data_IF_585840432508
#
_entry.id   IF_585840432508
#
_cell.length_a   1.000
_cell.length_b   1.000
_cell.length_c   1.000
_cell.angle_alpha   90.00
_cell.angle_beta   90.00
_cell.angle_gamma   90.00
#
_symmetry.space_group_name_H-M   'P 1'
#
loop_
_entity.id
_entity.type
_entity.pdbx_description
1 polymer ?
#
# COMPACT_ATOMS: atom_id res chain seq x y z
N UNK A 1 -2.97 21.88 -16.48
CA UNK A 1 -4.65 21.40 -16.67
C UNK A 1 -5.44 21.41 -14.81
N UNK A 2 -6.25 22.28 -15.02
CA UNK A 2 -6.25 22.57 -13.37
C UNK A 2 -7.67 21.78 -12.91
N UNK A 3 -6.60 21.21 -11.45
CA UNK A 3 -7.24 20.42 -10.34
C UNK A 3 -8.78 21.14 -10.05
N UNK A 4 -9.63 20.79 -10.28
CA UNK A 4 -11.11 21.64 -10.10
C UNK A 4 -11.72 20.97 -8.45
N UNK A 5 -11.68 22.19 -7.72
CA UNK A 5 -12.07 21.67 -6.76
C UNK A 5 -13.59 21.76 -6.36
N UNK A 6 -14.13 20.17 -6.49
CA UNK A 6 -15.97 20.58 -5.92
C UNK A 6 -16.14 20.59 -4.28
N UNK A 7 -16.27 21.67 -4.62
CA UNK A 7 -16.92 22.20 -3.25
C UNK A 7 -18.04 21.87 -3.31
N UNK A 8 -18.31 21.49 -1.92
CA UNK A 8 -19.87 20.25 -1.46
C UNK A 8 -20.15 21.07 -0.43
N UNK A 9 -21.45 21.89 -0.29
CA UNK A 9 -21.63 22.89 0.63
C UNK A 9 -22.59 22.05 1.82
N UNK A 10 -21.75 21.89 2.59
CA UNK A 10 -22.61 21.66 4.21
C UNK A 10 -21.24 21.32 5.48
N UNK A 11 -20.00 21.28 5.57
CA UNK A 11 -18.98 21.81 6.56
C UNK A 11 -18.34 22.75 7.34
N UNK A 12 -18.58 23.08 8.25
CA UNK A 12 -17.70 24.43 9.22
C UNK A 12 -16.16 24.04 8.66
N UNK A 13 -15.64 25.06 8.48
CA UNK A 13 -14.52 25.15 7.37
C UNK A 13 -13.12 24.23 8.21
N UNK A 14 -12.89 23.10 7.24
CA UNK A 14 -11.95 22.40 7.40
C UNK A 14 -10.31 23.70 7.07
N UNK A 15 -9.63 24.22 7.45
CA UNK A 15 -8.36 24.63 6.99
C UNK A 15 -7.45 23.19 6.31
N UNK A 16 -8.32 23.57 4.59
CA UNK A 16 -7.51 22.58 3.75
C UNK A 16 -5.93 23.34 3.01
N UNK A 17 -5.86 24.08 3.98
CA UNK A 17 -4.36 25.13 3.60
C UNK A 17 -3.15 24.07 3.05
N UNK A 18 -3.31 22.98 3.43
CA UNK A 18 -2.22 22.03 3.68
C UNK A 18 -2.72 20.84 2.89
N UNK A 19 -2.29 20.68 1.76
CA UNK A 19 -2.35 18.85 1.16
C UNK A 19 -1.20 18.07 1.38
N UNK A 20 -0.70 16.98 1.80
CA UNK A 20 0.31 16.05 2.05
C UNK A 20 0.69 15.52 0.73
N UNK A 21 1.75 15.79 0.00
CA UNK A 21 2.39 15.76 -1.05
C UNK A 21 2.32 14.05 -1.04
N UNK A 22 2.35 13.36 -2.71
CA UNK A 22 2.43 11.44 -2.39
C UNK A 22 3.06 11.80 -4.14
N UNK A 23 4.12 10.78 -3.91
CA UNK A 23 4.68 10.32 -4.82
C UNK A 23 4.27 8.80 -4.64
N UNK A 24 3.50 8.63 -5.53
CA UNK A 24 3.13 6.68 -5.96
C UNK A 24 3.40 6.81 -7.37
N UNK A 25 3.62 5.04 -6.90
CA UNK A 25 4.37 4.59 -8.17
C UNK A 25 4.95 3.00 -7.92
N UNK A 26 4.52 1.88 -8.92
CA UNK A 26 5.06 0.83 -8.49
C UNK A 26 6.85 0.28 -8.29
N UNK A 27 7.00 -0.58 -7.77
CA UNK A 27 9.03 -0.96 -7.36
C UNK A 27 8.88 -1.18 -8.65
N UNK A 28 10.58 -0.39 -9.07
CA UNK A 28 11.35 -0.13 -10.36
C UNK A 28 10.93 0.95 -11.00
N UNK A 29 9.78 1.96 -10.26
CA UNK A 29 9.72 2.94 -10.90
C UNK A 29 10.82 4.38 -11.07
N UNK A 30 11.34 4.31 -9.69
CA UNK A 30 12.62 4.96 -9.83
C UNK A 30 12.49 6.00 -8.94
N UNK A 31 11.56 5.96 -8.08
CA UNK A 31 10.86 6.46 -6.88
C UNK A 31 11.88 7.25 -5.89
N UNK A 32 13.40 5.84 -5.60
CA UNK A 32 14.17 5.97 -4.61
C UNK A 32 15.18 7.35 -5.24
N UNK A 33 15.27 6.90 -6.26
CA UNK A 33 16.43 8.10 -7.24
C UNK A 33 16.00 9.66 -7.09
N UNK A 34 14.74 9.79 -6.84
CA UNK A 34 14.31 11.09 -6.91
C UNK A 34 14.12 11.20 -5.55
N UNK A 35 14.08 10.71 -4.70
CA UNK A 35 13.52 11.46 -3.70
C UNK A 35 15.26 11.38 -2.70
N UNK A 36 16.19 10.59 -3.19
CA UNK A 36 17.63 10.53 -2.69
C UNK A 36 17.91 12.07 -2.89
N UNK A 37 17.39 12.72 -4.10
CA UNK A 37 17.95 14.07 -4.74
C UNK A 37 17.29 14.87 -4.07
N UNK A 38 16.31 14.81 -2.93
CA UNK A 38 15.70 15.83 -2.32
C UNK A 38 16.13 16.64 -1.37
N UNK A 39 16.12 17.78 -1.14
CA UNK A 39 16.84 18.67 0.20
C UNK A 39 16.10 17.91 1.64
N UNK A 40 17.02 17.30 2.23
CA UNK A 40 16.88 16.79 3.24
C UNK A 40 16.03 17.37 4.95
N UNK A 41 16.78 18.86 4.66
CA UNK A 41 16.50 19.73 5.40
C UNK A 41 15.00 20.03 5.70
N UNK A 42 14.60 20.07 4.33
CA UNK A 42 13.26 20.33 3.98
C UNK A 42 12.19 19.22 4.17
N UNK A 43 12.46 18.13 3.14
CA UNK A 43 11.72 17.11 3.60
C UNK A 43 12.06 15.50 3.68
N UNK A 44 10.86 15.22 4.25
CA UNK A 44 11.11 13.70 5.32
C UNK A 44 10.38 12.80 4.61
N UNK A 45 10.49 11.47 4.22
CA UNK A 45 9.80 10.53 3.65
C UNK A 45 8.92 9.80 4.69
N UNK A 46 7.77 9.38 4.43
CA UNK A 46 6.61 8.74 4.76
C UNK A 46 6.48 7.56 3.82
N UNK A 47 7.05 6.30 4.57
CA UNK A 47 6.90 5.50 3.63
C UNK A 47 5.01 5.01 3.19
N UNK A 48 4.82 5.11 2.18
CA UNK A 48 3.28 4.16 2.05
C UNK A 48 3.83 2.81 1.37
N UNK A 49 4.27 1.83 1.68
CA UNK A 49 4.89 0.63 1.35
C UNK A 49 4.39 -0.62 3.15
N UNK A 50 3.73 -1.79 2.34
CA UNK A 50 3.18 -2.54 3.53
C UNK A 50 4.24 -3.44 3.91
N UNK A 51 5.42 -3.62 2.98
CA UNK A 51 6.43 -4.09 3.54
C UNK A 51 7.41 -4.08 3.82
N UNK A 52 8.04 -3.13 3.52
CA UNK A 52 9.19 -2.20 4.00
C UNK A 52 9.18 -1.83 5.26
N UNK A 53 8.66 -2.33 6.14
CA UNK A 53 8.50 -2.12 7.59
C UNK A 53 9.44 -3.11 8.17
N UNK A 54 9.53 -4.57 7.57
CA UNK A 54 10.45 -5.44 8.10
C UNK A 54 11.90 -5.07 8.12
N UNK A 55 12.02 -5.24 9.60
CA UNK A 55 13.66 -4.90 9.99
C UNK A 55 14.84 -5.69 9.40
N UNK A 56 14.18 -7.10 9.32
CA UNK A 56 15.27 -7.70 8.72
C UNK A 56 15.23 -8.10 7.22
N UNK A 57 14.01 -7.87 6.74
CA UNK A 57 13.93 -7.82 5.02
C UNK A 57 14.01 -6.82 4.09
N UNK A 58 14.85 -6.23 4.08
CA UNK A 58 15.74 -5.06 3.14
C UNK A 58 15.57 -5.45 1.97
N UNK A 59 16.20 -6.87 1.29
CA UNK A 59 16.23 -7.13 -0.18
C UNK A 59 15.40 -7.24 -1.01
N UNK A 60 14.46 -7.89 -0.27
CA UNK A 60 12.98 -8.96 -1.09
C UNK A 60 11.99 -7.82 -0.75
N UNK A 61 12.05 -6.71 -0.05
CA UNK A 61 11.20 -5.59 0.19
C UNK A 61 11.30 -4.32 -0.81
N UNK A 62 12.69 -4.09 -1.39
CA UNK A 62 13.10 -2.96 -1.84
C UNK A 62 13.28 -1.64 -0.63
N UNK A 63 13.43 -2.39 0.50
CA UNK A 63 14.07 -1.09 1.33
C UNK A 63 14.94 -0.43 0.69
N UNK A 64 15.13 1.17 0.72
CA UNK A 64 16.02 1.84 0.54
C UNK A 64 17.10 1.67 1.70
N UNK A 65 18.55 1.60 1.18
CA UNK A 65 19.94 1.21 1.54
C UNK A 65 20.31 2.00 2.40
N UNK A 66 20.97 2.15 3.35
CA UNK A 66 21.63 2.71 5.09
C UNK A 66 22.07 4.03 4.14
N UNK A 67 22.63 3.78 2.92
CA UNK A 67 23.35 5.64 2.43
C UNK A 67 21.93 6.56 2.11
N UNK A 68 21.00 5.76 1.63
CA UNK A 68 19.46 6.09 1.14
C UNK A 68 18.99 7.24 2.14
N UNK A 69 18.93 6.39 3.23
CA UNK A 69 18.31 6.34 4.82
C UNK A 69 18.97 7.30 5.84
N UNK A 70 20.36 7.90 5.49
CA UNK A 70 21.23 8.73 5.80
C UNK A 70 21.18 9.88 4.91
N UNK A 71 20.92 10.01 3.98
CA UNK A 71 20.79 11.10 3.06
C UNK A 71 19.31 11.60 3.15
N UNK A 72 18.17 11.00 3.46
CA UNK A 72 17.20 11.63 3.83
C UNK A 72 16.32 10.79 5.02
N UNK A 73 15.57 11.04 5.80
CA UNK A 73 14.87 10.51 6.87
C UNK A 73 13.58 9.91 6.19
N UNK A 74 14.02 8.52 6.87
CA UNK A 74 12.41 7.53 6.21
C UNK A 74 11.69 7.30 7.47
N UNK A 75 10.67 7.23 7.59
CA UNK A 75 9.74 6.82 8.69
C UNK A 75 8.75 5.12 8.00
N UNK A 76 8.18 4.50 8.76
CA UNK A 76 8.04 3.38 8.65
C UNK A 76 8.37 2.90 7.15
N UNK A 77 10.26 2.67 7.98
CA UNK A 77 10.97 1.38 7.11
C UNK A 77 11.41 0.70 8.03
N UNK A 78 11.72 -0.58 7.99
CA UNK A 78 12.89 -1.27 9.04
C UNK A 78 12.47 -1.24 10.43
N UNK A 79 11.16 -1.09 10.75
CA UNK A 79 11.02 -0.56 12.31
C UNK A 79 10.59 -2.22 13.18
N UNK A 80 9.92 -2.92 12.22
CA UNK A 80 9.09 -3.82 12.29
C UNK A 80 9.62 -5.74 12.23
N UNK A 81 9.57 -6.25 13.39
CA UNK A 81 10.30 -7.60 13.66
C UNK A 81 9.06 -8.56 12.33
N UNK A 82 9.65 -9.31 11.57
CA UNK A 82 9.24 -10.30 10.54
C UNK A 82 8.00 -11.10 11.68
N UNK A 83 8.30 -11.71 12.79
CA UNK A 83 7.43 -12.42 13.20
C UNK A 83 5.97 -11.60 13.73
N UNK A 84 6.03 -10.38 13.51
CA UNK A 84 4.90 -9.34 13.84
C UNK A 84 3.99 -9.08 12.77
N UNK A 85 2.71 -9.24 12.64
CA UNK A 85 1.38 -8.78 11.92
C UNK A 85 1.54 -7.49 11.95
N UNK A 86 1.23 -6.98 10.91
CA UNK A 86 0.99 -5.02 10.51
C UNK A 86 -0.40 -5.13 9.98
N UNK A 87 -1.27 -4.05 10.85
CA UNK A 87 -2.76 -3.61 9.99
C UNK A 87 -2.66 -2.47 9.21
N UNK A 88 -3.56 -2.31 8.45
CA UNK A 88 -3.56 -1.08 7.85
C UNK A 88 -3.93 0.00 8.85
N UNK A 89 -4.81 -0.25 9.47
CA UNK A 89 -4.95 0.98 11.12
C UNK A 89 -3.90 1.19 11.75
N UNK A 90 -2.70 0.02 12.07
CA UNK A 90 -1.55 0.47 12.76
C UNK A 90 -1.24 0.95 11.94
N UNK A 91 -0.50 1.10 10.74
CA UNK A 91 -0.38 2.14 9.48
C UNK A 91 -0.81 3.23 9.61
N UNK A 92 -2.21 3.79 9.38
CA UNK A 92 -2.88 5.24 9.60
C UNK A 92 -2.24 5.49 10.71
N UNK A 93 -2.64 4.84 11.78
CA UNK A 93 -2.12 6.02 12.79
C UNK A 93 -0.80 6.32 13.13
N UNK A 94 0.31 5.30 13.17
CA UNK A 94 2.03 5.70 12.56
C UNK A 94 2.20 6.65 11.59
N UNK A 95 1.60 6.08 10.39
CA UNK A 95 1.76 7.38 9.18
C UNK A 95 1.07 8.74 9.41
N UNK A 96 0.15 9.07 10.31
CA UNK A 96 -0.53 10.51 10.70
C UNK A 96 0.19 11.14 11.84
N UNK A 97 0.80 10.27 13.11
CA UNK A 97 1.71 10.77 13.95
C UNK A 97 3.15 10.99 13.26
N UNK A 98 4.21 10.52 11.81
CA UNK A 98 4.80 11.13 11.91
C UNK A 98 4.90 11.89 10.80
N UNK A 99 3.70 12.61 10.32
CA UNK A 99 3.43 13.71 9.26
C UNK A 99 2.93 14.39 10.32
N UNK A 100 2.32 14.71 11.43
CA UNK A 100 2.69 15.52 12.41
C UNK A 100 3.84 15.85 13.08
N UNK A 101 4.64 14.59 13.57
CA UNK A 101 5.73 15.60 13.71
C UNK A 101 7.00 15.65 13.35
N UNK A 102 6.67 15.97 11.39
CA UNK A 102 7.26 16.15 10.51
C UNK A 102 6.82 17.91 10.34
N UNK A 103 5.62 17.97 10.35
CA UNK A 103 5.04 19.23 10.47
C UNK A 103 5.64 19.93 11.77
N UNK A 104 5.89 19.50 13.05
CA UNK A 104 6.04 20.22 13.52
C UNK A 104 7.49 20.70 14.00
N UNK A 105 7.93 20.25 13.28
CA UNK A 105 9.65 20.62 12.93
C UNK A 105 9.52 21.52 11.90
N UNK A 106 8.17 22.15 10.66
CA UNK A 106 8.93 22.92 10.02
C UNK A 106 8.83 22.15 8.65
N UNK A 107 8.97 20.50 8.67
CA UNK A 107 9.57 20.08 7.49
C UNK A 107 8.09 19.97 6.50
N UNK A 108 8.28 19.62 5.10
CA UNK A 108 7.21 19.04 4.33
C UNK A 108 7.50 17.47 4.64
N UNK A 109 5.98 16.47 5.23
CA UNK A 109 6.11 15.11 4.81
C UNK A 109 5.73 15.28 3.69
N UNK A 110 6.44 13.96 2.69
CA UNK A 110 6.41 13.26 1.20
C UNK A 110 6.13 11.92 1.75
N UNK A 111 4.82 11.30 1.45
CA UNK A 111 4.07 9.87 1.06
C UNK A 111 5.01 9.52 -0.05
N UNK A 112 5.48 8.51 0.18
CA UNK A 112 5.97 7.54 -0.96
C UNK A 112 6.01 6.56 -0.72
N UNK A 113 5.69 5.79 -2.06
CA UNK A 113 5.40 3.95 -2.15
C UNK A 113 4.10 3.77 -3.28
N UNK A 114 3.53 2.45 -3.30
CA UNK A 114 2.69 2.45 -3.82
C UNK A 114 1.22 1.07 -3.35
N UNK A 115 1.32 1.11 -2.12
CA UNK A 115 0.44 0.98 -1.25
C UNK A 115 -0.84 1.56 -1.48
N UNK A 116 -2.06 1.45 -2.57
CA UNK A 116 -2.88 2.18 -2.51
C UNK A 116 -4.44 2.20 -1.63
N UNK A 117 -4.24 1.04 -1.14
CA UNK A 117 -5.31 0.99 0.08
C UNK A 117 -4.90 1.83 0.82
N UNK A 118 -4.11 1.91 1.45
CA UNK A 118 -2.90 2.47 2.90
C UNK A 118 -3.48 4.13 2.88
N UNK A 119 -3.29 4.57 1.13
CA UNK A 119 -3.37 6.43 0.88
C UNK A 119 -4.53 6.55 1.00
N UNK A 120 -6.07 5.33 0.54
CA UNK A 120 -7.20 5.35 1.11
C UNK A 120 -7.68 5.73 2.13
N UNK A 121 -7.17 4.76 2.76
CA UNK A 121 -7.41 4.99 4.41
C UNK A 121 -7.06 6.21 5.71
N UNK A 122 -6.01 6.61 4.76
CA UNK A 122 -5.51 7.77 5.25
C UNK A 122 -6.79 8.91 4.98
N UNK A 123 -7.47 9.47 3.25
CA UNK A 123 -7.81 10.11 3.04
C UNK A 123 -9.31 9.57 3.36
N UNK A 124 -9.61 8.64 3.63
CA UNK A 124 -11.22 8.20 3.84
C UNK A 124 -11.93 8.15 5.29
N UNK A 125 -10.77 8.11 6.11
CA UNK A 125 -10.62 7.03 7.02
C UNK A 125 -11.05 6.00 7.06
N UNK A 126 -11.30 4.76 8.89
CA UNK A 126 -11.22 3.75 8.58
C UNK A 126 -12.76 3.50 8.42
N UNK A 127 -13.35 2.30 7.33
CA UNK A 127 -15.05 1.56 8.27
C UNK A 127 -14.87 1.56 9.57
N UNK A 128 -15.38 1.96 10.11
CA UNK A 128 -15.89 1.49 11.67
C UNK A 128 -17.41 0.48 12.02
N UNK A 129 -16.62 -0.26 12.30
CA UNK A 129 -17.33 -1.77 12.42
C UNK A 129 -16.95 -2.36 13.23
N UNK A 130 -17.79 -2.92 14.52
CA UNK A 130 -18.32 -3.58 15.46
C UNK A 130 -18.15 -4.84 15.23
N UNK A 131 -17.30 -5.49 15.16
CA UNK A 131 -17.61 -7.09 14.68
C UNK A 131 -17.95 -7.89 16.17
N UNK A 132 -18.64 -8.54 16.07
CA UNK A 132 -19.20 -9.46 16.53
C UNK A 132 -18.34 -10.75 17.02
N UNK A 133 -17.40 -10.93 18.20
CA UNK A 133 -16.37 -12.19 18.17
C UNK A 133 -16.65 -13.29 18.04
N UNK A 134 -17.59 -14.09 18.48
CA UNK A 134 -18.17 -14.89 18.59
C UNK A 134 -18.85 -15.21 17.23
N UNK A 135 -19.31 -14.40 16.56
CA UNK A 135 -19.59 -14.63 14.66
C UNK A 135 -18.49 -14.61 14.28
N UNK A 136 -17.36 -13.87 13.79
CA UNK A 136 -16.01 -13.73 13.96
C UNK A 136 -15.62 -15.41 14.22
N UNK A 137 -15.23 -15.99 14.98
CA UNK A 137 -14.72 -17.23 15.22
C UNK A 137 -15.95 -18.41 14.69
N UNK A 138 -17.24 -18.62 14.89
CA UNK A 138 -18.03 -19.28 13.71
C UNK A 138 -16.88 -19.14 12.03
N UNK A 139 -17.26 -17.98 12.24
CA UNK A 139 -16.99 -18.15 10.68
C UNK A 139 -15.11 -18.57 9.92
N UNK A 140 -14.52 -18.12 11.25
CA UNK A 140 -13.44 -18.48 10.72
C UNK A 140 -13.08 -20.29 10.73
N UNK A 141 -14.44 -21.00 11.55
CA UNK A 141 -13.69 -22.00 11.61
C UNK A 141 -14.83 -23.08 10.55
N UNK A 142 -15.56 -22.12 9.64
CA UNK A 142 -15.87 -22.72 8.23
C UNK A 142 -15.04 -23.01 7.29
N UNK A 143 -15.05 -24.35 6.29
CA UNK A 143 -14.67 -24.23 5.62
C UNK A 143 -14.99 -23.03 4.23
N UNK A 144 -14.00 -22.71 3.27
CA UNK A 144 -14.55 -21.40 1.97
C UNK A 144 -15.74 -21.82 1.41
N UNK A 145 -15.55 -22.80 0.61
CA UNK A 145 -16.96 -23.44 0.00
C UNK A 145 -18.64 -23.04 0.84
N UNK A 146 -18.24 -23.15 2.15
CA UNK A 146 -19.71 -22.94 2.98
C UNK A 146 -19.97 -21.38 3.59
N UNK A 147 -18.67 -20.44 3.24
CA UNK A 147 -18.69 -19.21 3.49
C UNK A 147 -19.42 -18.91 2.78
N UNK A 148 -18.93 -18.90 1.37
CA UNK A 148 -19.03 -18.66 0.06
C UNK A 148 -20.80 -18.53 -0.27
N UNK A 149 -21.21 -20.44 0.34
CA UNK A 149 -22.22 -20.57 -0.09
C UNK A 149 -23.57 -19.39 1.18
N UNK A 150 -23.12 -19.48 2.09
CA UNK A 150 -23.83 -18.26 3.02
C UNK A 150 -23.52 -17.11 2.80
N UNK A 151 -22.58 -16.61 2.38
CA UNK A 151 -22.32 -15.01 1.60
C UNK A 151 -23.15 -15.15 0.24
N UNK A 152 -23.57 -16.22 -0.12
CA UNK A 152 -24.60 -15.72 -1.67
C UNK A 152 -25.75 -15.96 -0.93
N UNK A 153 -26.26 -16.35 0.20
CA UNK A 153 -27.52 -16.35 0.39
C UNK A 153 -28.10 -15.35 0.95
N UNK A 154 -27.11 -14.62 1.67
CA UNK A 154 -27.30 -13.68 2.51
C UNK A 154 -27.03 -11.92 1.94
N UNK A 155 -26.02 -11.98 0.94
CA UNK A 155 -25.78 -10.82 0.08
C UNK A 155 -25.34 -11.41 -1.31
N UNK A 156 -26.02 -11.62 -1.99
CA UNK A 156 -25.79 -12.23 -3.05
C UNK A 156 -25.17 -11.27 -4.55
N UNK A 157 -25.06 -9.90 -4.23
CA UNK A 157 -24.69 -8.71 -5.14
C UNK A 157 -23.66 -8.33 -4.71
N UNK A 158 -23.14 -8.98 -3.29
CA UNK A 158 -21.53 -8.54 -2.93
C UNK A 158 -20.42 -9.30 -3.91
N UNK A 159 -20.72 -10.06 -4.08
CA UNK A 159 -20.18 -11.09 -4.97
C UNK A 159 -20.14 -11.04 -6.63
N UNK A 160 -18.90 -11.12 -7.49
CA UNK A 160 -18.48 -10.91 -8.56
C UNK A 160 -19.18 -11.98 -9.78
N UNK A 161 -19.86 -12.09 -10.83
CA UNK A 161 -20.21 -13.31 -11.92
C UNK A 161 -18.61 -14.04 -12.34
N UNK A 162 -18.86 -14.88 -12.48
CA UNK A 162 -17.88 -15.21 -13.51
C UNK A 162 -17.83 -14.19 -15.10
N UNK A 163 -16.40 -14.28 -15.04
CA UNK A 163 -16.05 -13.12 -16.17
C UNK A 163 -16.50 -11.46 -16.01
N UNK A 164 -17.01 -11.22 -14.77
CA UNK A 164 -17.26 -9.85 -14.30
C UNK A 164 -15.63 -9.56 -13.41
N UNK A 165 -15.31 -8.23 -13.59
CA UNK A 165 -14.10 -7.70 -12.27
C UNK A 165 -14.55 -7.08 -10.94
N UNK A 166 -14.02 -7.50 -9.97
CA UNK A 166 -14.38 -6.50 -9.30
C UNK A 166 -14.52 -5.16 -8.84
N UNK A 167 -15.10 -4.50 -8.51
CA UNK A 167 -15.59 -3.17 -8.16
C UNK A 167 -16.28 -2.83 -7.21
N UNK A 168 -16.78 -1.51 -6.85
CA UNK A 168 -17.38 -1.04 -6.30
C UNK A 168 -17.60 -1.49 -4.70
N UNK A 169 -17.17 -2.04 -4.13
CA UNK A 169 -17.10 -2.96 -2.84
C UNK A 169 -17.58 -4.31 -2.87
N UNK A 170 -17.83 -5.23 -4.48
CA UNK A 170 -17.79 -6.04 -4.66
C UNK A 170 -16.42 -7.47 -4.81
N UNK A 171 -16.81 -8.48 -4.35
CA UNK A 171 -15.80 -9.39 -4.39
C UNK A 171 -15.61 -10.58 -5.09
N UNK A 172 -14.42 -11.36 -5.42
CA UNK A 172 -14.11 -12.54 -6.13
C UNK A 172 -14.54 -13.52 -5.61
N UNK A 173 -15.16 -14.72 -5.67
CA UNK A 173 -15.56 -15.45 -5.03
C UNK A 173 -14.27 -16.32 -4.35
N UNK A 174 -12.67 -16.78 -5.26
CA UNK A 174 -11.69 -17.22 -5.03
C UNK A 174 -10.91 -16.13 -3.73
N UNK A 175 -11.68 -15.11 -3.40
CA UNK A 175 -10.79 -14.06 -2.08
C UNK A 175 -11.28 -14.49 -0.72
N UNK A 176 -10.78 -15.82 -0.46
CA UNK A 176 -11.27 -16.34 0.83
C UNK A 176 -11.23 -15.37 1.83
N UNK A 177 -10.07 -14.11 1.92
CA UNK A 177 -10.11 -13.48 2.66
C UNK A 177 -11.51 -12.13 2.86
N UNK A 178 -11.69 -12.02 1.74
CA UNK A 178 -12.67 -11.00 1.74
C UNK A 178 -14.17 -11.74 1.91
N UNK A 179 -14.05 -12.86 1.55
CA UNK A 179 -15.38 -13.69 1.70
C UNK A 179 -16.05 -14.00 3.16
N UNK A 180 -14.66 -14.45 3.89
CA UNK A 180 -14.68 -14.40 5.28
C UNK A 180 -15.16 -13.31 5.77
N UNK A 181 -14.20 -12.01 5.53
CA UNK A 181 -14.96 -10.80 6.05
C UNK A 181 -15.87 -10.61 5.79
N UNK A 182 -16.72 -10.21 4.77
CA UNK A 182 -17.80 -10.04 3.95
C UNK A 182 -19.15 -10.75 4.75
N UNK A 183 -18.67 -12.29 5.39
CA UNK A 183 -19.57 -12.74 6.40
C UNK A 183 -19.76 -12.52 7.04
N UNK A 184 -18.47 -12.31 7.85
CA UNK A 184 -18.71 -11.81 9.79
C UNK A 184 -19.33 -10.78 9.56
N UNK A 185 -19.23 -9.33 8.65
CA UNK A 185 -19.82 -8.63 8.87
C UNK A 185 -21.35 -8.48 9.04
N UNK A 186 -21.73 -9.50 6.99
CA UNK A 186 -23.04 -9.38 7.17
C UNK A 186 -24.33 -10.13 8.36
N UNK A 187 -23.23 -11.12 8.70
CA UNK A 187 -23.88 -12.00 10.07
C UNK A 187 -23.96 -11.12 11.29
N UNK A 188 -23.08 -10.37 11.84
CA UNK A 188 -23.00 -9.59 12.89
C UNK A 188 -23.70 -8.14 12.71
N UNK A 189 -24.08 -7.77 11.66
CA UNK A 189 -24.83 -7.05 11.54
C UNK A 189 -26.52 -6.95 10.96
N UNK A 190 -26.56 -8.45 10.18
CA UNK A 190 -27.99 -9.10 9.66
C UNK A 190 -28.09 -7.77 8.66
N UNK A 191 -26.96 -6.87 8.15
CA UNK A 191 -27.01 -5.54 6.75
C UNK A 191 -26.37 -6.45 5.55
N UNK A 192 -26.86 -5.57 4.40
CA UNK A 192 -25.82 -6.44 3.45
C UNK A 192 -24.58 -5.42 3.54
N UNK A 193 -23.56 -5.97 2.75
CA UNK A 193 -22.21 -4.86 2.56
C UNK A 193 -22.74 -3.46 1.92
N UNK A 194 -23.45 -3.60 0.77
CA UNK A 194 -24.20 -2.39 1.04
C UNK A 194 -24.40 -1.39 1.74
N UNK A 195 -25.60 -1.54 2.43
CA UNK A 195 -26.25 -1.44 3.34
C UNK A 195 -24.93 -0.69 4.37
N UNK A 196 -24.05 -1.49 4.95
CA UNK A 196 -23.28 -1.21 5.39
C UNK A 196 -22.13 -0.15 5.21
N UNK A 197 -22.12 0.13 3.81
CA UNK A 197 -21.22 0.98 3.24
C UNK A 197 -21.62 2.36 2.75
N UNK A 198 -22.90 2.57 2.70
CA UNK A 198 -23.73 3.34 2.99
C UNK A 198 -24.56 4.48 4.02
N UNK A 199 -24.56 3.05 5.38
CA UNK A 199 -24.60 3.78 6.63
C UNK A 199 -22.94 4.03 7.01
N UNK A 200 -21.64 3.71 6.29
CA UNK A 200 -20.59 4.58 6.76
C UNK A 200 -20.28 5.56 7.67
N UNK A 201 -20.37 5.60 8.70
CA UNK A 201 -19.98 6.99 9.72
C UNK A 201 -18.11 6.91 9.13
N UNK A 202 -17.85 7.93 8.71
CA UNK A 202 -16.09 7.92 8.17
C UNK A 202 -15.33 8.66 9.87
N UNK A 203 -14.72 7.44 9.60
CA UNK A 203 -14.07 7.45 10.77
C UNK A 203 -13.14 9.24 10.96
N UNK A 204 -12.89 9.66 11.72
CA UNK A 204 -11.73 10.80 11.95
C UNK A 204 -10.96 10.87 11.01
N UNK A 205 -11.15 11.75 9.69
CA UNK A 205 -10.04 12.13 8.74
C UNK A 205 -9.40 13.37 9.28
N UNK A 206 -8.05 13.72 8.53
CA UNK A 206 -7.38 14.52 9.34
C UNK A 206 -7.64 15.65 8.80
N UNK A 207 -7.37 16.93 9.10
CA UNK A 207 -7.32 18.16 8.78
C UNK A 207 -6.63 18.84 8.05
N UNK A 208 -5.90 17.96 6.73
CA UNK A 208 -5.34 17.85 5.64
C UNK A 208 -5.52 17.23 4.42
N UNK A 209 -5.63 17.28 3.33
CA UNK A 209 -6.21 16.35 2.43
C UNK A 209 -4.34 15.25 1.68
N UNK A 210 -4.64 14.86 1.24
CA UNK A 210 -3.33 13.77 0.52
C UNK A 210 -3.68 13.96 -1.57
N UNK A 211 -2.67 14.56 -1.70
CA UNK A 211 -2.77 14.79 -3.75
C UNK A 211 -0.98 14.49 -3.72
N UNK A 212 -0.97 14.25 -4.81
CA UNK A 212 0.20 14.04 -5.41
C UNK A 212 0.33 13.19 -7.04
N UNK A 213 1.25 12.83 -7.08
CA UNK A 213 2.06 12.31 -8.96
C UNK A 213 2.09 10.77 -8.52
N UNK A 214 1.45 10.28 -9.63
CA UNK A 214 1.94 8.11 -9.44
C UNK A 214 2.87 8.44 -10.79
N UNK A 215 4.43 7.78 -10.60
CA UNK A 215 5.28 7.94 -11.74
C UNK A 215 5.41 6.41 -12.11
N UNK A 216 5.14 6.28 -13.40
CA UNK A 216 4.83 5.18 -14.29
C UNK A 216 6.22 5.40 -15.46
N UNK A 217 7.08 4.46 -15.56
CA UNK A 217 8.13 5.44 -17.00
C UNK A 217 7.70 4.44 -18.50
N UNK A 218 6.29 4.13 -18.13
CA UNK A 218 5.97 2.93 -19.69
C UNK A 218 6.31 1.44 -19.52
N UNK A 219 5.38 0.65 -19.46
CA UNK A 219 5.28 -0.85 -19.17
C UNK A 219 6.55 -1.78 -19.90
N UNK A 220 7.29 -0.79 -20.98
CA UNK A 220 8.60 -1.76 -21.62
C UNK A 220 9.68 -1.44 -20.58
N UNK A 221 9.97 -0.22 -20.04
CA UNK A 221 10.57 0.10 -19.15
C UNK A 221 10.58 -0.15 -17.76
N UNK A 222 9.33 -0.64 -17.37
CA UNK A 222 9.11 -0.88 -16.02
C UNK A 222 9.20 -2.63 -15.86
N UNK A 223 9.21 -3.12 -16.61
CA UNK A 223 9.27 -4.54 -16.85
C UNK A 223 10.37 -4.87 -17.59
N UNK A 224 11.42 -3.87 -17.87
CA UNK A 224 13.00 -4.27 -18.32
C UNK A 224 13.71 -3.65 -16.15
N UNK A 225 13.21 -3.03 -15.77
CA UNK A 225 13.54 -2.65 -14.53
C UNK A 225 13.27 -3.72 -13.37
N UNK A 226 12.03 -3.73 -13.51
CA UNK A 226 11.49 -5.41 -12.69
C UNK A 226 12.55 -6.48 -13.23
N UNK A 227 12.67 -6.83 -14.15
CA UNK A 227 13.93 -7.84 -14.44
C UNK A 227 15.35 -7.73 -13.90
N UNK A 228 15.35 -6.60 -13.98
CA UNK A 228 17.20 -6.37 -13.54
C UNK A 228 16.79 -6.33 -12.05
N UNK A 229 16.18 -6.02 -11.23
CA UNK A 229 15.47 -5.82 -9.97
C UNK A 229 15.21 -7.32 -9.63
N UNK A 230 14.79 -8.18 -9.97
CA UNK A 230 14.78 -9.89 -9.86
C UNK A 230 16.02 -10.35 -9.84
N UNK A 231 16.90 -10.32 -10.88
CA UNK A 231 18.38 -10.59 -10.81
C UNK A 231 19.23 -10.19 -9.56
N UNK A 232 19.29 -8.57 -9.42
CA UNK A 232 19.77 -8.07 -8.40
C UNK A 232 19.25 -8.39 -6.83
N UNK A 233 18.02 -8.75 -6.32
CA UNK A 233 17.86 -9.93 -5.54
C UNK A 233 18.64 -10.52 -4.82
N UNK A 234 18.61 -11.93 -5.93
CA UNK A 234 19.31 -13.16 -5.72
C UNK A 234 20.51 -12.56 -5.78
N UNK A 235 21.72 -11.57 -6.53
CA UNK A 235 22.87 -11.67 -6.59
C UNK A 235 23.01 -10.99 -4.77
N UNK A 236 22.23 -10.09 -4.43
CA UNK A 236 22.02 -9.20 -3.24
C UNK A 236 21.95 -9.98 -1.94
N UNK A 237 22.02 -11.46 -1.93
CA UNK A 237 21.79 -12.34 -0.98
C UNK A 237 20.16 -12.29 0.07
N UNK A 238 19.15 -12.65 -1.38
CA UNK A 238 17.89 -12.62 -1.19
C UNK A 238 17.83 -13.95 -0.43
N UNK A 239 18.63 -15.34 -0.87
CA UNK A 239 17.94 -16.50 -0.38
C UNK A 239 18.41 -16.67 1.30
N UNK A 240 19.51 -16.27 1.28
CA UNK A 240 20.20 -15.77 2.55
C UNK A 240 19.76 -14.77 3.71
N UNK A 241 19.11 -13.92 3.10
CA UNK A 241 18.24 -13.14 4.09
C UNK A 241 16.77 -14.17 4.36
N UNK A 242 16.45 -15.09 3.38
CA UNK A 242 15.29 -15.34 3.97
C UNK A 242 15.52 -16.64 4.94
N UNK A 243 16.25 -17.14 4.25
CA UNK A 243 16.64 -18.31 5.18
C UNK A 243 17.58 -18.09 6.70
N UNK A 244 17.86 -17.07 6.62
CA UNK A 244 18.67 -16.04 8.27
C UNK A 244 16.75 -16.35 8.82
N UNK A 245 16.01 -15.52 8.44
CA UNK A 245 14.93 -15.20 9.13
C UNK A 245 13.63 -15.94 8.98
N UNK A 246 14.18 -17.35 8.63
CA UNK A 246 13.03 -18.44 8.97
C UNK A 246 14.21 -19.29 10.13
N UNK A 247 15.49 -18.95 10.20
CA UNK A 247 15.94 -19.36 11.25
C UNK A 247 15.85 -18.68 12.40
N UNK A 248 15.94 -17.43 12.21
CA UNK A 248 15.44 -17.06 13.50
C UNK A 248 13.79 -16.59 13.97
N UNK A 249 12.83 -16.56 13.33
CA UNK A 249 11.46 -16.47 13.70
C UNK A 249 10.77 -17.70 13.15
N UNK A 250 11.17 -18.96 12.54
CA UNK A 250 10.36 -19.69 11.99
C UNK A 250 9.69 -19.57 10.74
N UNK A 251 9.39 -21.12 9.88
CA UNK A 251 9.03 -20.55 8.87
C UNK A 251 7.72 -19.98 8.29
N UNK A 252 6.88 -19.88 9.71
CA UNK A 252 5.12 -19.21 9.31
C UNK A 252 5.26 -17.93 9.80
N UNK A 253 6.10 -16.88 9.73
CA UNK A 253 6.69 -16.00 10.52
C UNK A 253 5.52 -15.00 9.13
N UNK A 254 5.03 -13.76 9.50
CA UNK A 254 4.13 -13.16 8.27
C UNK A 254 5.20 -12.80 7.72
N UNK A 255 6.35 -11.81 8.18
CA UNK A 255 7.37 -11.15 6.96
C UNK A 255 7.58 -12.54 5.74
N UNK A 256 7.86 -13.69 5.72
CA UNK A 256 7.92 -14.31 5.12
C UNK A 256 6.89 -14.44 3.86
N UNK A 257 5.39 -14.63 4.20
CA UNK A 257 4.91 -14.48 3.27
C UNK A 257 4.59 -13.40 2.60
N UNK A 258 5.40 -12.56 2.41
CA UNK A 258 5.19 -11.74 1.48
C UNK A 258 5.47 -11.77 0.31
N UNK A 259 5.45 -11.26 -0.73
CA UNK A 259 5.75 -11.28 -2.17
C UNK A 259 7.45 -11.07 -2.07
N UNK A 260 7.88 -12.35 -2.58
CA UNK A 260 9.58 -12.44 -3.24
C UNK A 260 10.09 -13.84 -2.03
N UNK A 261 9.52 -13.49 -0.88
CA UNK A 261 10.15 -14.48 -0.02
C UNK A 261 9.75 -16.08 -0.12
N UNK A 262 8.38 -16.01 -0.39
CA UNK A 262 7.74 -17.32 -0.74
C UNK A 262 8.51 -18.24 -1.77
N UNK A 263 8.95 -17.35 -2.64
CA UNK A 263 9.37 -17.69 -3.99
C UNK A 263 11.00 -18.48 -3.21
N UNK A 264 11.75 -17.10 -2.56
CA UNK A 264 13.20 -17.78 -1.99
C UNK A 264 12.95 -19.45 -1.34
N UNK A 265 11.92 -19.40 -0.64
CA UNK A 265 12.10 -20.32 0.09
C UNK A 265 11.43 -21.62 -0.70
N UNK A 266 10.53 -21.61 -1.34
CA UNK A 266 10.81 -22.50 -2.60
C UNK A 266 12.09 -22.90 -3.05
N UNK A 267 12.68 -22.23 -3.33
CA UNK A 267 14.24 -22.31 -3.94
C UNK A 267 15.33 -22.79 -3.06
N UNK A 268 15.05 -22.50 -1.93
CA UNK A 268 16.14 -22.99 -0.68
C UNK A 268 15.28 -24.78 -0.77
N UNK A 269 14.17 -24.65 -0.72
CA UNK A 269 13.41 -26.42 -0.41
C UNK A 269 14.16 -27.12 -1.62
N UNK A 270 14.14 -26.84 -2.62
CA UNK A 270 14.17 -27.85 -4.18
C UNK A 270 13.58 -27.82 -5.22
N UNK A 271 12.25 -27.07 -4.26
CA UNK A 271 10.75 -26.58 -5.23
C UNK A 271 11.15 -25.92 -6.25
N UNK A 272 12.17 -24.59 -6.43
CA UNK A 272 12.68 -24.09 -7.96
C UNK A 272 14.13 -24.36 -8.04
N UNK A 273 14.43 -23.48 -8.99
CA UNK A 273 16.13 -23.40 -9.39
C UNK A 273 16.30 -22.17 -9.05
N UNK A 274 17.29 -21.37 -9.31
CA UNK A 274 17.82 -20.22 -9.30
C UNK A 274 17.06 -19.31 -10.46
N UNK A 275 17.00 -19.97 -11.60
CA UNK A 275 16.50 -19.51 -13.03
C UNK A 275 14.83 -19.30 -12.85
N UNK A 276 14.47 -20.14 -12.29
CA UNK A 276 13.15 -20.21 -12.18
C UNK A 276 12.30 -19.34 -11.08
N UNK A 277 13.35 -19.04 -9.61
CA UNK A 277 13.30 -17.93 -8.64
C UNK A 277 13.14 -16.38 -9.62
N UNK A 278 14.62 -16.04 -10.52
CA UNK A 278 14.32 -14.83 -11.17
C UNK A 278 13.14 -14.54 -11.86
N UNK A 279 12.45 -15.66 -12.39
CA UNK A 279 11.14 -15.83 -13.69
C UNK A 279 10.36 -15.69 -12.67
N UNK A 280 10.01 -16.44 -11.62
CA UNK A 280 8.74 -16.48 -10.68
C UNK A 280 8.98 -14.68 -9.91
N UNK A 281 10.04 -14.19 -9.74
CA UNK A 281 10.18 -13.12 -9.01
C UNK A 281 9.81 -11.73 -9.72
N UNK A 282 10.21 -11.99 -11.19
CA UNK A 282 9.68 -10.69 -12.36
C UNK A 282 8.29 -10.87 -12.35
N UNK A 283 8.04 -12.21 -12.71
CA UNK A 283 6.04 -12.36 -12.65
C UNK A 283 5.51 -11.36 -11.71
N UNK A 284 6.36 -12.17 -10.40
CA UNK A 284 5.03 -11.60 -9.58
C UNK A 284 5.37 -10.11 -8.88
N UNK A 285 6.18 -9.37 -9.22
CA UNK A 285 6.76 -8.29 -8.91
C UNK A 285 5.65 -7.76 -9.80
N UNK A 286 5.55 -8.05 -11.46
CA UNK A 286 5.45 -7.22 -12.66
C UNK A 286 3.49 -7.31 -12.50
N UNK A 287 2.70 -8.50 -11.98
CA UNK A 287 1.80 -9.07 -11.39
C UNK A 287 0.83 -7.71 -10.76
N UNK A 288 1.70 -7.61 -9.18
CA UNK A 288 1.70 -6.39 -8.23
C UNK A 288 1.99 -4.92 -8.60
N UNK A 289 2.71 -4.73 -9.92
CA UNK A 289 3.06 -3.30 -10.69
C UNK A 289 1.61 -3.02 -11.42
N UNK A 290 1.17 -3.86 -11.75
CA UNK A 290 -0.43 -3.99 -12.87
C UNK A 290 -1.48 -3.71 -12.05
N UNK A 291 -1.37 -4.69 -10.83
CA UNK A 291 -2.73 -3.72 -9.36
C UNK A 291 -2.07 -2.80 -9.31
N UNK A 292 -1.22 -2.09 -8.76
CA UNK A 292 -0.89 -0.67 -8.42
C UNK A 292 -1.73 0.30 -9.22
N UNK A 293 -1.23 -0.07 -10.63
CA UNK A 293 -1.52 0.96 -11.83
C UNK A 293 -3.22 1.36 -11.55
N UNK A 294 -3.50 -0.20 -12.10
CA UNK A 294 -5.23 -0.20 -11.74
C UNK A 294 -5.64 0.17 -10.72
N UNK A 295 -5.14 0.20 -9.58
CA UNK A 295 -5.71 1.10 -8.78
C UNK A 295 -5.59 2.39 -8.45
N UNK A 296 -4.63 2.67 -8.79
CA UNK A 296 -4.35 4.70 -9.32
C UNK A 296 -4.99 4.83 -10.32
N UNK A 297 -5.57 4.30 -11.18
CA UNK A 297 -6.00 4.99 -12.84
C UNK A 297 -7.58 5.35 -12.03
N UNK A 298 -8.19 4.76 -11.12
CA UNK A 298 -9.47 4.72 -10.65
C UNK A 298 -9.58 5.60 -9.99
N UNK A 299 -8.64 6.84 -9.59
CA UNK A 299 -8.56 7.72 -8.30
C UNK A 299 -7.69 8.60 -8.57
N UNK A 300 -8.48 9.67 -8.33
CA UNK A 300 -8.23 11.47 -9.02
C UNK A 300 -7.34 12.25 -7.96
N UNK A 301 -6.92 11.69 -6.90
CA UNK A 301 -6.18 12.39 -6.00
C UNK A 301 -4.66 12.05 -6.67
N UNK A 302 -4.14 11.36 -7.62
CA UNK A 302 -2.75 10.89 -7.81
C UNK A 302 -2.96 11.39 -9.38
N UNK A 303 -2.08 12.20 -10.11
CA UNK A 303 -1.63 12.58 -11.51
C UNK A 303 -0.72 11.26 -11.48
N UNK A 304 -1.06 10.56 -13.32
CA UNK A 304 -0.40 10.01 -13.58
C UNK A 304 1.03 10.71 -14.64
N UNK A 305 2.21 10.48 -14.29
CA UNK A 305 3.02 11.09 -14.66
C UNK A 305 4.65 10.09 -15.31
N UNK A 306 4.85 9.90 -16.85
CA UNK A 306 5.46 9.25 -16.91
C UNK A 306 7.14 9.11 -17.19
N UNK A 307 7.61 10.71 -16.54
CA UNK A 307 9.21 10.56 -16.40
C UNK A 307 9.14 12.01 -15.38
N UNK A 308 9.54 12.50 -14.04
CA UNK A 308 10.04 13.48 -13.37
C UNK A 308 11.15 13.83 -12.91
N UNK A 309 11.56 14.81 -12.65
CA UNK A 309 12.97 15.10 -12.13
C UNK A 309 12.76 15.58 -10.96
N UNK A 310 13.74 15.92 -9.87
CA UNK A 310 13.96 16.44 -8.50
C UNK A 310 13.05 17.55 -8.28
N UNK A 311 13.72 18.50 -8.65
CA UNK A 311 13.32 19.83 -8.83
C UNK A 311 12.07 20.34 -9.33
N UNK A 312 11.18 18.89 -10.12
CA UNK A 312 9.55 19.10 -10.72
C UNK A 312 8.72 18.24 -9.54
N UNK A 313 9.65 17.16 -8.42
CA UNK A 313 9.05 16.76 -7.59
C UNK A 313 9.02 17.34 -6.51
N UNK A 314 9.90 18.47 -6.21
CA UNK A 314 10.14 19.44 -5.00
C UNK A 314 8.96 20.69 -5.36
N UNK A 315 9.10 21.10 -6.23
CA UNK A 315 8.42 21.99 -6.78
C UNK A 315 6.81 21.82 -6.36
N UNK A 316 6.59 20.35 -6.91
CA UNK A 316 4.89 20.39 -7.24
C UNK A 316 4.86 19.52 -5.45
N UNK A 317 5.51 19.38 -4.89
CA UNK A 317 5.38 18.48 -3.15
C UNK A 317 5.39 19.98 -2.16
N UNK A 318 5.91 21.13 -2.49
CA UNK A 318 6.01 22.23 -2.27
C UNK A 318 4.82 23.33 -2.19
N UNK A 319 4.34 23.24 -3.82
CA UNK A 319 3.04 23.87 -3.87
C UNK A 319 1.46 23.10 -3.23
N UNK A 320 1.52 22.00 -3.38
CA UNK A 320 0.81 21.12 -2.45
C UNK A 320 0.42 21.40 -0.95
N UNK A 321 1.68 20.94 -0.07
CA UNK A 321 1.60 21.16 0.83
C UNK A 321 1.77 22.93 1.59
N UNK A 322 1.95 23.89 0.65
CA UNK A 322 1.45 25.30 1.17
C UNK A 322 0.54 25.93 0.75
N UNK A 323 -1.08 24.79 0.12
CA UNK A 323 -2.02 25.52 -0.33
C UNK A 323 -2.25 26.03 -1.32
N UNK A 324 -0.58 26.50 -2.06
CA UNK A 324 -0.78 27.56 -3.06
C UNK A 324 -0.40 26.18 -4.56
N UNK A 325 -1.82 26.26 -4.68
CA UNK A 325 -1.87 25.49 -6.64
C UNK A 325 -0.99 26.80 -7.42
N UNK A 326 0.80 26.21 -7.51
CA UNK A 326 1.18 27.42 -8.60
C UNK A 326 0.66 29.10 -8.59
N UNK A 327 1.78 29.43 -8.06
CA UNK A 327 2.21 30.75 -8.88
C UNK A 327 3.45 32.02 -8.13
N UNK A 328 4.44 30.96 -8.62
CA UNK A 328 5.55 32.54 -8.72
C UNK A 328 6.75 31.54 -9.64
#
# INVERSE_FOLDING_TARGET
MYFRHSQNPGKRGRDLSRTIPVLAGPTGAGKTSLISSLNPERFEIVSLDSRQIYKYLPIGTAAPEPEVLQKIRHHLVGFLNPDRSFTAMEFRELALQSIEDIISRDRIPLLVGGAGFYLQLLKTGPFEFEENPEVREEVLAMEHEDRLALLREKDPDCIVKPGESPGEGRIHPNDAYRVERYLSMVLSSGQTMKELWAGKKDGAVPDYDFEGLFLFPGEETLWTNLKIRARKMIQDGLLEEADGCRNQFGSDCPGLKILGYSEALQCIDGTLNEKELQEKLWIVHRQYARRQRIWFQKRQYVQFVDSLSAEALERTAVNLFSGLGINH
#
